data_IF_523502890722
#
_entry.id   IF_523502890722
#
_cell.length_a   1.000
_cell.length_b   1.000
_cell.length_c   1.000
_cell.angle_alpha   90.00
_cell.angle_beta   90.00
_cell.angle_gamma   90.00
#
_symmetry.space_group_name_H-M   'P 1'
#
loop_
_entity.id
_entity.type
_entity.pdbx_description
1 polymer ?
#
# COMPACT_ATOMS: atom_id res chain seq x y z
N UNK A 1 5.61 -12.79 12.60
CA UNK A 1 4.24 -13.38 12.16
C UNK A 1 3.53 -13.04 10.57
N UNK A 2 3.35 -11.62 10.65
CA UNK A 2 2.36 -10.86 10.06
C UNK A 2 3.44 -10.64 8.48
N UNK A 3 4.41 -10.74 8.64
CA UNK A 3 5.88 -10.66 7.50
C UNK A 3 5.46 -12.02 6.89
N UNK A 4 5.52 -13.13 7.33
CA UNK A 4 5.64 -14.48 7.06
C UNK A 4 4.69 -14.81 5.99
N UNK A 5 3.36 -13.89 6.06
CA UNK A 5 2.44 -13.81 5.20
C UNK A 5 2.01 -13.76 3.28
N UNK A 6 3.40 -13.06 3.27
CA UNK A 6 4.06 -12.05 2.26
C UNK A 6 4.02 -12.97 1.07
N UNK A 7 3.71 -12.93 -0.15
CA UNK A 7 4.56 -13.64 -1.21
C UNK A 7 6.12 -13.64 -1.29
N UNK A 8 6.54 -12.45 -1.10
CA UNK A 8 8.00 -12.04 -1.10
C UNK A 8 8.38 -13.52 -0.14
N UNK A 9 8.30 -13.18 1.47
CA UNK A 9 8.70 -14.35 2.26
C UNK A 9 8.43 -15.74 2.16
N UNK A 10 8.02 -15.53 0.58
CA UNK A 10 7.75 -17.35 0.98
C UNK A 10 9.04 -18.37 -0.55
N UNK A 11 9.91 -16.93 -1.12
CA UNK A 11 11.05 -17.28 -1.98
C UNK A 11 12.36 -17.59 -1.16
N UNK A 12 13.40 -18.35 -1.80
CA UNK A 12 14.65 -18.60 -1.08
C UNK A 12 14.91 -19.57 -0.29
N UNK A 13 15.94 -20.09 0.06
CA UNK A 13 15.61 -21.04 1.15
C UNK A 13 16.79 -20.42 2.21
N UNK A 14 18.01 -19.24 1.79
CA UNK A 14 18.81 -18.74 2.86
C UNK A 14 17.69 -17.09 3.28
N UNK A 15 16.78 -17.08 4.02
CA UNK A 15 16.18 -15.78 4.23
C UNK A 15 16.50 -15.37 5.33
N UNK A 16 16.58 -13.78 5.21
CA UNK A 16 17.74 -12.99 6.58
C UNK A 16 16.31 -11.55 6.07
N UNK A 17 15.87 -10.87 7.52
CA UNK A 17 15.68 -9.98 7.94
C UNK A 17 16.47 -9.01 8.07
N UNK A 18 17.29 -7.72 7.61
CA UNK A 18 18.35 -7.10 7.92
C UNK A 18 18.01 -5.92 8.60
N UNK A 19 18.02 -4.63 8.66
CA UNK A 19 17.43 -3.40 9.07
C UNK A 19 16.27 -3.46 9.06
N UNK A 20 15.92 -3.50 10.63
CA UNK A 20 14.30 -3.42 11.01
C UNK A 20 13.92 -2.20 11.81
N UNK A 21 13.09 -1.29 11.41
CA UNK A 21 12.85 -0.60 12.58
C UNK A 21 10.93 -0.25 11.77
N UNK A 22 10.84 0.57 13.10
CA UNK A 22 8.94 1.37 12.89
C UNK A 22 9.20 2.63 12.91
N UNK A 23 9.57 2.98 11.86
CA UNK A 23 8.92 4.37 11.64
C UNK A 23 7.93 5.37 12.06
N UNK A 24 6.96 4.78 12.02
CA UNK A 24 5.84 4.96 13.04
C UNK A 24 5.04 3.74 13.37
N UNK A 25 4.13 3.75 14.76
CA UNK A 25 3.06 2.76 14.92
C UNK A 25 2.48 2.17 13.96
N UNK A 26 2.42 0.81 13.47
CA UNK A 26 2.12 -0.01 12.68
C UNK A 26 2.64 -0.01 11.24
N UNK A 27 3.51 0.90 11.09
CA UNK A 27 4.20 0.82 10.18
C UNK A 27 6.09 0.33 10.10
N UNK A 28 5.96 -1.37 9.87
CA UNK A 28 7.34 -1.93 9.51
C UNK A 28 8.23 -1.51 8.03
N UNK A 29 9.52 -0.99 8.89
CA UNK A 29 10.24 -1.28 7.43
C UNK A 29 11.67 -1.58 7.28
N UNK A 30 11.80 -2.68 6.68
CA UNK A 30 13.13 -3.54 6.60
C UNK A 30 13.99 -3.97 5.37
N UNK A 31 15.25 -4.45 5.48
CA UNK A 31 15.53 -5.28 4.01
C UNK A 31 15.27 -6.67 4.16
N UNK A 32 14.58 -7.24 3.39
CA UNK A 32 15.41 -8.69 3.18
C UNK A 32 15.58 -9.27 1.96
N UNK A 33 16.85 -10.15 2.40
CA UNK A 33 17.88 -10.90 1.43
C UNK A 33 17.51 -12.32 1.48
N UNK A 34 17.45 -13.15 0.21
CA UNK A 34 17.55 -14.58 0.31
C UNK A 34 18.23 -15.05 -0.91
N UNK A 35 18.54 -16.32 -1.08
CA UNK A 35 19.86 -16.85 -1.56
C UNK A 35 19.17 -17.95 -2.79
N UNK A 36 19.26 -17.69 -3.84
CA UNK A 36 18.96 -18.45 -5.13
C UNK A 36 20.21 -19.45 -5.64
N UNK A 37 20.16 -20.47 -5.98
CA UNK A 37 21.15 -21.03 -7.10
C UNK A 37 22.02 -22.23 -5.63
N UNK A 38 22.63 -23.07 -6.64
CA UNK A 38 23.72 -23.40 -5.53
C UNK A 38 24.96 -23.05 -5.12
N UNK A 39 26.24 -23.84 -4.62
CA UNK A 39 27.00 -23.57 -4.17
C UNK A 39 28.19 -22.76 -5.12
N UNK A 40 27.78 -23.27 -6.18
CA UNK A 40 28.92 -22.80 -7.15
C UNK A 40 27.88 -21.13 -7.76
N UNK A 41 26.97 -21.27 -7.86
CA UNK A 41 26.28 -19.95 -8.23
C UNK A 41 25.37 -19.31 -7.94
N UNK A 42 25.72 -19.25 -6.21
CA UNK A 42 24.84 -18.39 -5.35
C UNK A 42 24.46 -16.97 -6.33
N UNK A 43 23.16 -16.85 -5.96
CA UNK A 43 23.09 -15.16 -6.41
C UNK A 43 22.32 -14.56 -4.72
N UNK A 44 22.46 -13.88 -4.37
CA UNK A 44 21.84 -12.99 -3.44
C UNK A 44 20.73 -11.96 -3.66
N UNK A 45 19.41 -12.13 -3.48
CA UNK A 45 18.87 -11.07 -3.88
C UNK A 45 18.70 -9.79 -2.45
N UNK A 46 18.00 -8.52 -2.92
CA UNK A 46 17.77 -7.65 -1.63
C UNK A 46 16.73 -7.01 -2.16
N UNK A 47 15.87 -6.77 -1.12
CA UNK A 47 14.68 -5.98 -1.13
C UNK A 47 14.62 -5.00 -0.31
N UNK A 48 13.93 -3.92 -0.28
CA UNK A 48 13.25 -3.15 0.45
C UNK A 48 12.20 -3.48 0.53
N UNK A 49 11.58 -3.23 1.65
CA UNK A 49 10.02 -4.10 2.06
C UNK A 49 9.45 -2.92 3.28
N UNK A 50 8.27 -2.70 2.72
CA UNK A 50 7.34 -2.06 4.17
C UNK A 50 6.01 -2.65 4.24
N UNK A 51 5.94 -2.34 5.38
CA UNK A 51 4.37 -3.05 6.16
C UNK A 51 3.67 -1.96 6.53
N UNK A 52 2.18 -1.45 5.62
CA UNK A 52 1.71 -0.51 6.90
C UNK A 52 0.31 -1.62 7.23
N UNK A 53 -0.22 -1.39 8.79
CA UNK A 53 -1.45 -2.39 8.96
C UNK A 53 -2.73 -1.25 8.51
N UNK A 54 -3.61 -1.73 8.31
CA UNK A 54 -4.78 -1.26 7.47
C UNK A 54 -5.78 -1.54 8.22
N UNK A 55 -6.83 -0.83 8.75
CA UNK A 55 -8.30 -1.61 9.81
C UNK A 55 -8.98 -1.07 8.20
N UNK A 56 -8.90 -2.07 7.24
CA UNK A 56 -10.46 -1.89 6.20
C UNK A 56 -10.34 -3.11 5.89
N UNK A 57 -11.74 -3.98 5.48
CA UNK A 57 -12.19 -5.72 4.73
C UNK A 57 -11.22 -5.40 3.48
N UNK A 58 -9.86 -5.58 3.19
CA UNK A 58 -9.04 -5.60 1.79
C UNK A 58 -9.15 -6.85 1.74
N UNK A 59 -9.12 -6.98 0.48
CA UNK A 59 -8.96 -8.67 -0.49
C UNK A 59 -7.53 -8.66 -0.75
N UNK A 60 -7.28 -9.75 -0.82
CA UNK A 60 -6.28 -10.04 -1.84
C UNK A 60 -5.96 -9.20 -3.27
N UNK A 61 -4.48 -8.61 -3.40
CA UNK A 61 -4.71 -7.76 -4.61
C UNK A 61 -2.89 -7.51 -4.94
N UNK A 62 -2.35 -7.34 -5.99
CA UNK A 62 -1.23 -7.25 -6.28
C UNK A 62 -1.24 -6.18 -7.61
N UNK A 63 0.14 -5.39 -7.26
CA UNK A 63 0.06 -4.56 -8.01
C UNK A 63 1.72 -4.76 -8.40
N UNK A 64 1.98 -4.93 -10.06
CA UNK A 64 3.87 -5.49 -9.83
C UNK A 64 3.66 -5.92 -11.62
N UNK A 65 5.07 -5.38 -11.88
CA UNK A 65 5.53 -5.58 -13.09
C UNK A 65 6.70 -6.95 -12.74
N UNK A 66 6.36 -7.96 -11.48
CA UNK A 66 7.37 -8.99 -11.75
C UNK A 66 6.80 -10.03 -12.34
N UNK A 67 7.29 -10.91 -13.38
CA UNK A 67 6.52 -12.09 -13.53
C UNK A 67 6.83 -13.28 -12.07
N UNK A 68 7.25 -13.32 -11.47
CA UNK A 68 7.15 -14.31 -9.99
C UNK A 68 5.92 -13.74 -9.64
N UNK A 69 5.68 -12.45 -9.16
CA UNK A 69 4.57 -11.87 -8.28
C UNK A 69 3.19 -12.33 -8.95
N UNK A 70 3.32 -12.66 -10.24
CA UNK A 70 1.85 -12.88 -11.08
C UNK A 70 1.95 -14.36 -11.48
N UNK A 71 2.99 -15.16 -11.19
CA UNK A 71 2.31 -16.60 -11.23
C UNK A 71 2.63 -16.62 -10.09
N UNK A 72 2.58 -15.97 -8.82
CA UNK A 72 2.18 -16.07 -7.29
C UNK A 72 0.55 -15.60 -7.31
N UNK A 73 0.35 -14.95 -7.64
CA UNK A 73 -0.96 -14.39 -7.68
C UNK A 73 -2.26 -15.44 -8.19
N UNK A 74 -1.53 -16.12 -9.39
CA UNK A 74 -1.99 -16.87 -10.28
C UNK A 74 -2.74 -18.47 -9.10
N UNK A 75 -1.74 -18.92 -8.92
CA UNK A 75 -1.95 -19.68 -7.82
C UNK A 75 -2.23 -19.40 -6.98
N UNK A 76 -2.77 -18.51 -6.74
CA UNK A 76 -4.12 -17.74 -5.76
C UNK A 76 -4.94 -17.51 -6.39
N UNK A 77 -5.34 -17.97 -7.73
CA UNK A 77 -6.43 -17.97 -8.00
C UNK A 77 -6.95 -16.43 -8.20
N UNK A 78 -5.98 -15.52 -8.30
CA UNK A 78 -6.08 -14.02 -8.73
C UNK A 78 -6.67 -13.34 -10.05
N UNK A 79 -7.17 -12.68 -10.49
CA UNK A 79 -7.33 -12.75 -12.04
C UNK A 79 -6.86 -11.31 -12.34
N UNK A 80 -6.47 -10.70 -13.52
CA UNK A 80 -6.12 -9.66 -13.78
C UNK A 80 -7.32 -8.57 -14.17
N UNK A 81 -6.93 -7.06 -13.17
CA UNK A 81 -7.81 -6.40 -13.73
C UNK A 81 -7.36 -4.72 -13.87
N UNK A 82 -7.97 -4.27 -14.85
CA UNK A 82 -7.64 -3.06 -15.73
C UNK A 82 -7.79 -2.06 -14.80
N UNK A 83 -6.67 -1.41 -14.69
CA UNK A 83 -6.78 -0.16 -14.20
C UNK A 83 -7.14 1.78 -15.36
N UNK A 84 -6.79 1.08 -16.13
CA UNK A 84 -6.93 1.99 -17.32
C UNK A 84 -8.72 2.63 -17.48
N UNK A 85 -9.72 2.06 -16.73
CA UNK A 85 -11.41 2.22 -17.27
C UNK A 85 -11.18 3.92 -16.13
N UNK A 86 -10.33 3.91 -15.67
CA UNK A 86 -10.10 5.17 -14.03
C UNK A 86 -8.73 5.46 -14.21
N UNK A 87 -8.24 5.34 -15.18
CA UNK A 87 -7.02 6.38 -15.14
C UNK A 87 -7.60 7.75 -15.89
N UNK A 88 -6.90 8.62 -15.59
CA UNK A 88 -6.87 9.83 -16.49
C UNK A 88 -6.51 9.99 -17.97
N UNK A 89 -7.34 10.16 -18.89
CA UNK A 89 -7.12 9.98 -20.64
C UNK A 89 -5.45 10.10 -20.55
N UNK A 90 -4.97 11.23 -20.14
CA UNK A 90 -3.35 10.86 -20.34
C UNK A 90 -2.00 10.15 -19.73
N UNK A 91 -3.17 9.36 -18.33
CA UNK A 91 -2.29 8.59 -18.45
C UNK A 91 -2.59 6.79 -19.32
N UNK A 92 -1.05 6.57 -19.82
CA UNK A 92 -1.27 5.77 -20.63
C UNK A 92 -1.23 4.66 -19.81
N UNK A 93 -1.79 3.44 -20.29
CA UNK A 93 -2.09 2.27 -19.36
C UNK A 93 -1.32 2.22 -18.90
N UNK A 94 -1.47 1.79 -17.63
CA UNK A 94 -0.68 1.69 -15.90
C UNK A 94 0.15 0.34 -16.99
N UNK A 95 1.65 0.42 -16.55
CA UNK A 95 2.51 -0.58 -16.68
C UNK A 95 2.58 -1.75 -16.27
N UNK A 96 1.91 -1.95 -15.15
CA UNK A 96 1.84 -3.07 -14.19
C UNK A 96 0.62 -3.59 -14.46
N UNK A 97 1.16 -5.00 -14.51
CA UNK A 97 -0.44 -6.17 -13.96
C UNK A 97 -1.03 -5.95 -12.33
N UNK A 98 -2.21 -5.62 -12.58
CA UNK A 98 -2.84 -5.99 -11.41
C UNK A 98 -3.72 -7.05 -11.04
N UNK A 99 -3.63 -7.40 -10.39
CA UNK A 99 -4.11 -8.91 -9.90
C UNK A 99 -4.78 -8.95 -8.56
N UNK A 100 -6.48 -9.37 -8.86
CA UNK A 100 -7.27 -9.56 -7.03
C UNK A 100 -8.03 -10.54 -7.39
N UNK A 101 -8.25 -11.00 -5.84
CA UNK A 101 -9.20 -12.29 -6.26
C UNK A 101 -11.11 -11.69 -6.44
N UNK A 102 -10.76 -10.68 -6.52
CA UNK A 102 -12.31 -9.61 -6.37
C UNK A 102 -12.04 -8.37 -7.13
N UNK A 103 -12.17 -8.57 -8.82
CA UNK A 103 -11.99 -7.97 -9.92
C UNK A 103 -13.85 -7.05 -9.33
N UNK A 104 -14.67 -7.44 -8.81
CA UNK A 104 -15.83 -6.21 -9.00
C UNK A 104 -16.29 -5.19 -7.81
N UNK A 105 -15.66 -6.25 -6.32
CA UNK A 105 -15.41 -5.18 -5.53
C UNK A 105 -14.42 -3.67 -5.40
N UNK A 106 -13.34 -4.46 -6.83
CA UNK A 106 -12.50 -3.34 -7.23
C UNK A 106 -13.00 -1.98 -7.98
N UNK A 107 -14.10 -2.77 -8.86
CA UNK A 107 -14.85 -1.54 -9.45
C UNK A 107 -15.54 -0.25 -8.84
N UNK A 108 -16.13 -1.68 -7.76
CA UNK A 108 -17.29 -0.43 -7.11
C UNK A 108 -16.87 0.60 -6.38
N UNK A 109 -15.30 -0.10 -5.76
CA UNK A 109 -14.25 1.32 -4.78
C UNK A 109 -13.58 1.63 -5.54
N UNK A 110 -13.05 1.46 -6.59
CA UNK A 110 -12.02 2.08 -7.31
C UNK A 110 -12.22 3.86 -7.38
N UNK A 111 -11.94 4.73 -7.04
CA UNK A 111 -11.81 5.82 -6.81
C UNK A 111 -10.61 6.54 -7.88
N UNK A 112 -11.09 7.53 -8.19
CA UNK A 112 -9.86 8.25 -9.48
C UNK A 112 -8.68 8.68 -8.48
N UNK A 113 -8.77 8.65 -7.29
CA UNK A 113 -7.60 9.45 -6.54
C UNK A 113 -6.56 7.85 -6.38
N UNK A 114 -7.14 7.15 -6.05
CA UNK A 114 -6.57 5.47 -6.31
C UNK A 114 -6.53 5.35 -7.07
N UNK A 115 -6.91 4.95 -8.10
CA UNK A 115 -6.27 4.63 -9.63
C UNK A 115 -5.35 5.58 -10.33
N UNK A 116 -5.39 6.91 -10.31
CA UNK A 116 -4.08 7.94 -10.50
C UNK A 116 -2.92 7.69 -9.90
N UNK A 117 -3.03 7.06 -7.93
CA UNK A 117 -2.26 6.55 -7.45
C UNK A 117 -1.52 5.36 -7.80
N UNK A 118 -2.46 4.25 -8.04
CA UNK A 118 -1.67 2.97 -8.69
C UNK A 118 -1.23 3.14 -10.12
N UNK A 119 -1.87 4.16 -10.68
CA UNK A 119 -0.68 4.36 -12.52
C UNK A 119 0.23 4.86 -12.41
N UNK A 120 0.60 5.79 -11.40
CA UNK A 120 2.15 6.35 -11.31
C UNK A 120 2.71 5.68 -10.33
N UNK A 121 2.94 4.41 -10.01
CA UNK A 121 3.70 3.68 -9.07
C UNK A 121 5.01 3.26 -9.85
N UNK A 122 6.46 3.30 -9.26
CA UNK A 122 7.70 2.83 -9.80
C UNK A 122 7.24 1.84 -10.86
N UNK A 123 8.22 0.95 -12.21
CA UNK A 123 8.22 -0.09 -12.40
C UNK A 123 8.79 -1.15 -11.12
N UNK A 124 9.60 -0.85 -10.51
CA UNK A 124 10.71 -1.94 -9.75
C UNK A 124 9.75 -1.89 -8.79
N UNK A 125 8.56 -0.85 -8.21
CA UNK A 125 7.81 -1.47 -7.06
C UNK A 125 6.78 -2.41 -7.53
N UNK A 126 6.72 -3.60 -6.34
CA UNK A 126 5.05 -4.07 -6.14
C UNK A 126 5.08 -3.67 -5.39
N UNK A 127 3.18 -4.12 -4.90
CA UNK A 127 2.50 -3.66 -3.57
C UNK A 127 1.75 -5.00 -3.48
N UNK A 128 1.53 -5.62 -2.38
CA UNK A 128 0.92 -6.69 -1.89
C UNK A 128 -0.35 -6.48 -0.84
N UNK A 129 -1.48 -5.93 -1.08
CA UNK A 129 -2.46 -6.13 -0.77
C UNK A 129 -3.49 -7.09 0.03
N UNK A 130 -3.35 -7.37 1.50
CA UNK A 130 -3.71 -8.65 1.46
C UNK A 130 -4.95 -7.79 3.32
N UNK A 131 -5.66 -8.82 3.50
CA UNK A 131 -6.29 -8.70 4.89
C UNK A 131 -5.62 -7.92 6.31
N UNK A 132 -5.77 -6.83 6.60
CA UNK A 132 -5.24 -6.13 7.67
C UNK A 132 -3.89 -5.63 7.53
N UNK A 133 -3.54 -5.52 5.76
CA UNK A 133 -2.51 -4.76 5.63
C UNK A 133 -1.78 -4.50 4.15
N UNK A 134 -1.11 -3.72 4.18
CA UNK A 134 -0.42 -2.91 2.21
C UNK A 134 1.03 -3.36 2.74
N UNK A 135 1.56 -3.93 1.85
CA UNK A 135 2.97 -3.95 1.50
C UNK A 135 3.63 -3.46 0.29
N UNK A 136 4.65 -3.03 0.14
CA UNK A 136 5.87 -2.51 -0.28
C UNK A 136 7.04 -3.16 -0.79
N UNK A 137 7.23 -3.41 -2.21
CA UNK A 137 8.59 -4.34 -1.90
C UNK A 137 9.51 -4.03 -3.21
N UNK A 138 10.50 -3.05 -2.63
CA UNK A 138 11.03 -2.60 -3.57
C UNK A 138 12.76 -3.48 -4.05
N UNK A 139 13.38 -4.00 -5.30
CA UNK A 139 14.84 -4.09 -5.37
C UNK A 139 15.64 -3.59 -5.01
N UNK A 140 16.77 -3.71 -4.09
CA UNK A 140 17.91 -2.82 -3.66
C UNK A 140 18.25 -3.41 -2.08
N UNK A 141 19.18 -3.08 -1.66
CA UNK A 141 19.60 -2.54 -0.39
C UNK A 141 19.09 -1.64 0.72
N UNK A 142 19.89 -1.56 2.02
CA UNK A 142 18.84 -0.62 2.78
C UNK A 142 19.42 1.10 2.26
N UNK A 143 18.82 1.83 1.92
CA UNK A 143 19.40 3.55 1.91
C UNK A 143 17.93 4.09 2.71
N UNK A 144 18.52 4.55 3.47
CA UNK A 144 17.24 5.37 4.98
C UNK A 144 16.28 6.41 3.75
N UNK A 145 17.15 7.14 2.47
CA UNK A 145 15.91 8.19 2.02
C UNK A 145 14.97 7.69 1.52
N UNK A 146 16.03 6.44 0.63
CA UNK A 146 14.74 5.47 -0.03
C UNK A 146 13.16 4.81 0.43
N UNK A 147 13.72 4.41 1.67
CA UNK A 147 13.16 3.54 2.40
C UNK A 147 12.04 4.60 3.16
N UNK A 148 12.32 5.70 3.70
CA UNK A 148 11.51 6.80 3.68
C UNK A 148 10.15 7.34 3.02
N UNK A 149 11.00 7.35 1.79
CA UNK A 149 10.31 7.39 0.44
C UNK A 149 9.19 6.49 0.48
N UNK A 150 9.53 4.88 0.41
CA UNK A 150 8.50 3.88 0.37
C UNK A 150 7.55 3.95 1.53
N UNK A 151 7.88 4.55 2.83
CA UNK A 151 7.33 4.71 3.78
C UNK A 151 6.36 5.53 3.96
N UNK A 152 6.57 6.70 3.44
CA UNK A 152 5.27 7.91 2.81
C UNK A 152 4.73 6.96 1.37
N UNK A 153 5.00 6.59 0.95
CA UNK A 153 4.46 5.92 -0.30
C UNK A 153 3.20 4.60 0.24
N UNK A 154 3.55 4.19 0.84
CA UNK A 154 3.12 2.85 1.29
C UNK A 154 1.64 3.50 2.74
N UNK A 155 1.92 4.87 3.39
CA UNK A 155 1.05 5.70 4.00
C UNK A 155 0.18 6.12 3.16
N UNK A 156 0.40 6.45 2.28
CA UNK A 156 -0.45 7.13 1.44
C UNK A 156 -1.37 6.11 0.46
N UNK A 157 -0.61 5.03 0.32
CA UNK A 157 -1.52 3.77 -0.02
C UNK A 157 -3.04 3.48 0.67
N UNK A 158 -2.45 3.05 1.94
CA UNK A 158 -3.10 2.45 2.64
C UNK A 158 -4.17 3.48 3.07
N UNK A 159 -3.91 5.04 3.51
CA UNK A 159 -5.14 5.90 3.49
C UNK A 159 -5.98 6.32 2.33
N UNK A 160 -5.71 5.98 1.09
CA UNK A 160 -6.67 5.33 -0.15
C UNK A 160 -6.99 4.55 -0.08
N UNK A 161 -7.02 3.72 0.33
CA UNK A 161 -7.70 2.76 0.57
C UNK A 161 -8.66 2.28 1.83
N UNK A 162 -8.39 3.26 2.80
CA UNK A 162 -8.82 3.60 4.00
C UNK A 162 -10.69 4.26 3.34
N UNK A 163 -9.93 4.89 2.38
CA UNK A 163 -11.20 5.76 2.24
C UNK A 163 -12.20 5.20 1.28
N UNK A 164 -11.49 4.36 0.15
CA UNK A 164 -11.93 3.46 -0.86
C UNK A 164 -12.68 1.90 -0.38
N UNK A 165 -12.41 1.66 1.19
CA UNK A 165 -12.84 0.38 1.06
C UNK A 165 -13.10 0.40 2.72
N UNK A 166 -12.54 1.20 3.28
CA UNK A 166 -13.53 1.71 5.09
C UNK A 166 -14.67 2.25 5.37
N UNK A 167 -15.45 2.35 3.99
CA UNK A 167 -16.48 2.89 3.84
C UNK A 167 -17.75 1.51 4.24
N UNK A 168 -17.17 0.65 5.32
CA UNK A 168 -18.20 -0.35 5.89
C UNK A 168 -18.70 -0.23 7.28
N UNK A 169 -19.69 0.47 8.05
CA UNK A 169 -20.88 0.74 8.83
C UNK A 169 -20.89 2.16 8.68
N UNK A 170 -22.37 1.89 8.79
CA UNK A 170 -22.97 3.24 8.99
C UNK A 170 -22.69 3.99 10.03
N UNK A 171 -22.07 5.25 10.15
CA UNK A 171 -21.71 6.44 11.29
C UNK A 171 -21.86 7.66 10.08
N UNK A 172 -22.81 8.26 10.08
CA UNK A 172 -23.26 9.66 9.76
C UNK A 172 -23.33 10.25 10.84
N UNK A 173 -22.42 10.61 10.87
CA UNK A 173 -21.40 11.87 12.54
C UNK A 173 -20.92 12.78 11.70
N UNK A 174 -22.07 13.36 11.20
CA UNK A 174 -21.71 15.06 11.35
C UNK A 174 -20.11 15.62 11.47
N UNK A 175 -20.38 16.07 9.70
CA UNK A 175 -19.29 17.45 9.58
C UNK A 175 -19.89 18.97 8.89
N UNK A 176 -20.98 19.00 9.83
CA UNK A 176 -21.70 20.55 9.50
C UNK A 176 -21.43 20.74 11.04
N UNK A 177 -20.61 21.68 11.48
CA UNK A 177 -20.87 22.84 12.63
C UNK A 177 -19.73 23.44 12.46
N UNK A 178 -19.25 24.20 11.20
CA UNK A 178 -18.39 25.22 11.28
C UNK A 178 -18.71 26.56 10.46
N UNK A 179 -19.97 26.97 10.66
CA UNK A 179 -20.30 28.23 9.78
C UNK A 179 -21.25 28.44 11.21
N UNK A 180 -21.00 29.71 11.85
CA UNK A 180 -22.07 30.12 12.97
C UNK A 180 -20.88 31.27 13.82
N UNK A 181 -20.92 32.33 13.00
CA UNK A 181 -20.70 33.86 13.58
C UNK A 181 -20.17 34.34 14.82
N UNK A 182 -19.19 34.94 15.07
CA UNK A 182 -18.84 35.46 15.60
C UNK A 182 -19.91 37.19 16.12
N UNK A 183 -20.54 37.36 16.82
CA UNK A 183 -21.06 38.98 16.89
C UNK A 183 -20.10 39.69 18.05
N UNK A 184 -19.80 40.67 17.35
CA UNK A 184 -19.09 42.06 18.22
C UNK A 184 -19.40 42.06 19.75
N UNK A 185 -18.28 43.05 19.70
CA UNK A 185 -17.78 43.89 21.14
C UNK A 185 -19.04 44.60 21.32
N UNK A 186 -19.24 45.07 22.78
CA UNK A 186 -19.49 46.15 23.34
C UNK A 186 -19.41 45.97 24.69
N UNK A 187 -18.38 47.03 25.87
CA UNK A 187 -18.25 47.57 26.69
C UNK A 187 -20.16 47.31 27.79
N UNK A 188 -19.23 47.66 28.65
CA UNK A 188 -19.60 48.86 30.35
C UNK A 188 -19.68 47.81 31.57
N UNK A 189 -18.85 48.54 32.17
CA UNK A 189 -19.06 49.27 33.42
C UNK A 189 -18.97 47.97 34.55
N UNK A 190 -18.33 48.49 36.50
CA UNK A 190 -18.82 48.75 37.64
C UNK A 190 -18.99 47.38 38.12
N UNK A 191 -18.22 47.04 39.32
CA UNK A 191 -17.74 47.66 40.68
C UNK A 191 -17.16 46.52 41.72
N UNK A 192 -16.09 47.02 42.24
CA UNK A 192 -15.42 46.70 43.33
C UNK A 192 -14.06 47.36 43.62
#
# INVERSE_FOLDING_TARGET
ARAGALSLMRIGHSRRIGALFEPRPGVLAFSYAYETGTEIDRMTHSWRVVLCDVDCPLRWSILTDQDWLIAAARVRRMRPFDLAPFAEADAIRSPHAFMTDDPDDWRDKMTPRLAAFLTQQSRERSWEISPGMVAAFEPGAFLESEMAAMVDQTSRLSQLLLTAFGASDGSVASAEALSGSSPVASTTELAG
#
